data_IF_357241009706
#
_entry.id   IF_357241009706
#
_cell.length_a   1.000
_cell.length_b   1.000
_cell.length_c   1.000
_cell.angle_alpha   90.00
_cell.angle_beta   90.00
_cell.angle_gamma   90.00
#
_symmetry.space_group_name_H-M   'P 1'
#
loop_
_entity.id
_entity.type
_entity.pdbx_description
1 polymer ?
#
# COMPACT_ATOMS: atom_id res chain seq x y z
N UNK A 1 -40.98 -41.19 9.45
CA UNK A 1 -40.63 -39.43 9.23
C UNK A 1 -39.33 -39.16 9.14
N UNK A 2 -38.43 -40.58 9.30
CA UNK A 2 -36.90 -40.21 9.85
C UNK A 2 -36.02 -39.60 8.27
N UNK A 3 -36.48 -40.28 6.84
CA UNK A 3 -34.85 -40.13 5.70
C UNK A 3 -35.33 -39.09 5.08
N UNK A 4 -36.58 -38.21 4.86
CA UNK A 4 -36.93 -37.57 3.75
C UNK A 4 -35.87 -35.97 4.29
N UNK A 5 -36.37 -36.26 5.92
CA UNK A 5 -35.63 -35.07 6.50
C UNK A 5 -33.80 -35.10 6.80
N UNK A 6 -33.23 -36.15 7.16
CA UNK A 6 -32.11 -36.34 6.35
C UNK A 6 -31.49 -36.09 5.21
N UNK A 7 -32.20 -36.34 3.98
CA UNK A 7 -32.08 -35.94 2.47
C UNK A 7 -31.70 -34.28 2.67
N UNK A 8 -33.00 -33.99 3.01
CA UNK A 8 -33.26 -32.13 2.79
C UNK A 8 -31.68 -31.81 3.74
N UNK A 9 -31.46 -32.42 4.57
CA UNK A 9 -30.49 -31.56 5.25
C UNK A 9 -28.98 -31.98 4.80
N UNK A 10 -29.24 -32.94 4.02
CA UNK A 10 -27.90 -33.08 3.43
C UNK A 10 -27.91 -32.11 2.03
N UNK A 11 -28.77 -32.31 1.53
CA UNK A 11 -28.54 -30.74 0.39
C UNK A 11 -29.09 -29.74 0.52
N UNK A 12 -28.98 -28.96 1.83
CA UNK A 12 -28.80 -27.66 2.74
C UNK A 12 -27.14 -27.90 2.58
N UNK A 13 -26.61 -28.88 3.17
CA UNK A 13 -24.89 -28.62 3.94
C UNK A 13 -24.28 -28.89 2.72
N UNK A 14 -24.86 -29.66 1.53
CA UNK A 14 -23.96 -29.18 0.20
C UNK A 14 -24.18 -28.01 -0.47
N UNK A 15 -25.29 -27.21 -0.34
CA UNK A 15 -25.71 -26.38 -1.08
C UNK A 15 -24.93 -24.71 0.00
N UNK A 16 -24.69 -25.00 0.91
CA UNK A 16 -23.87 -24.05 2.15
C UNK A 16 -22.11 -23.92 1.63
N UNK A 17 -21.57 -25.60 1.01
CA UNK A 17 -20.38 -25.90 0.72
C UNK A 17 -20.24 -25.75 -0.96
N UNK A 18 -21.71 -25.27 -1.71
CA UNK A 18 -21.33 -24.96 -3.05
C UNK A 18 -21.41 -23.38 -2.87
N UNK A 19 -21.29 -22.72 -2.06
CA UNK A 19 -20.51 -20.80 -1.77
C UNK A 19 -19.41 -20.98 -1.51
N UNK A 20 -18.33 -22.18 -1.93
CA UNK A 20 -17.15 -22.34 -1.93
C UNK A 20 -16.78 -21.13 -2.66
N UNK A 21 -16.10 -19.70 -1.99
CA UNK A 21 -15.45 -18.67 -2.76
C UNK A 21 -15.08 -18.76 -4.12
N UNK A 22 -15.10 -18.17 -4.87
CA UNK A 22 -14.69 -17.68 -6.47
C UNK A 22 -13.34 -17.19 -5.81
N UNK A 23 -12.26 -17.89 -5.24
CA UNK A 23 -11.08 -16.89 -4.36
C UNK A 23 -10.23 -16.64 -5.74
N UNK A 24 -9.80 -15.59 -5.56
CA UNK A 24 -8.20 -15.03 -6.83
C UNK A 24 -9.19 -14.91 -7.89
N UNK A 25 -9.99 -14.42 -8.47
CA UNK A 25 -10.42 -14.46 -9.76
C UNK A 25 -10.55 -12.25 -9.68
N UNK A 26 -10.12 -11.81 -8.70
CA UNK A 26 -10.05 -10.13 -8.95
C UNK A 26 -9.11 -9.48 -8.84
N UNK A 27 -9.11 -8.41 -10.19
CA UNK A 27 -8.31 -8.38 -10.61
C UNK A 27 -8.44 -6.46 -11.08
N UNK A 28 -7.74 -5.65 -10.22
CA UNK A 28 -7.92 -4.37 -10.42
C UNK A 28 -6.79 -3.46 -10.96
N UNK A 29 -7.64 -2.59 -11.47
CA UNK A 29 -6.62 -1.29 -12.06
C UNK A 29 -7.01 -0.32 -11.06
N UNK A 30 -5.95 0.58 -10.47
CA UNK A 30 -5.86 1.72 -10.24
C UNK A 30 -5.06 2.48 -11.03
N UNK A 31 -5.98 3.41 -11.28
CA UNK A 31 -5.36 4.88 -12.23
C UNK A 31 -4.94 6.20 -11.10
N UNK A 32 -3.74 6.69 -11.09
CA UNK A 32 -3.67 7.89 -10.48
C UNK A 32 -2.50 8.98 -11.09
N UNK A 33 -3.83 9.18 -12.20
CA UNK A 33 -3.25 10.27 -13.14
C UNK A 33 -4.87 11.09 -13.11
N UNK A 34 -4.48 12.58 -13.22
CA UNK A 34 -5.69 13.50 -13.87
C UNK A 34 -5.56 13.89 -15.35
N UNK A 35 -6.97 13.56 -15.70
CA UNK A 35 -7.14 13.61 -17.35
C UNK A 35 -6.97 15.01 -17.50
N UNK A 36 -6.65 16.26 -17.03
CA UNK A 36 -6.49 17.67 -17.40
C UNK A 36 -4.69 17.82 -17.66
N UNK A 37 -3.56 17.39 -16.58
CA UNK A 37 -2.27 17.56 -16.93
C UNK A 37 -1.96 16.57 -17.65
N UNK A 38 -2.64 15.06 -17.98
CA UNK A 38 -2.34 14.13 -18.98
C UNK A 38 -2.79 14.30 -20.18
N UNK A 39 -3.81 15.38 -20.81
CA UNK A 39 -4.18 15.53 -21.96
C UNK A 39 -3.20 16.05 -23.09
N UNK A 40 -3.17 15.03 -24.18
CA UNK A 40 -2.14 15.77 -25.46
C UNK A 40 -2.09 16.87 -25.66
N UNK A 41 -1.13 17.88 -26.53
CA UNK A 41 -1.58 18.88 -26.85
C UNK A 41 -2.76 18.99 -28.22
N UNK A 42 -3.49 19.81 -28.49
CA UNK A 42 -4.23 19.99 -29.66
C UNK A 42 -5.47 18.78 -29.24
N UNK A 43 -6.13 18.26 -28.27
CA UNK A 43 -6.74 17.71 -27.72
C UNK A 43 -7.97 18.05 -26.91
N UNK A 44 -9.65 17.44 -27.52
CA UNK A 44 -10.67 18.31 -26.74
C UNK A 44 -10.67 18.04 -25.41
N UNK A 45 -11.34 18.91 -24.97
CA UNK A 45 -11.74 19.06 -23.66
C UNK A 45 -12.17 17.56 -22.55
N UNK A 46 -12.97 16.67 -23.97
CA UNK A 46 -13.53 15.75 -24.00
C UNK A 46 -12.42 14.54 -23.84
N UNK A 47 -11.60 14.76 -24.32
CA UNK A 47 -10.27 13.42 -24.32
C UNK A 47 -10.06 13.26 -22.86
N UNK A 48 -10.35 12.39 -22.30
CA UNK A 48 -9.61 11.45 -20.82
C UNK A 48 -9.35 10.60 -21.25
N UNK A 49 -8.24 9.93 -20.29
CA UNK A 49 -6.57 8.80 -20.53
C UNK A 49 -7.17 7.53 -19.53
N UNK A 50 -8.19 8.57 -18.40
CA UNK A 50 -9.01 7.19 -17.70
C UNK A 50 -9.78 6.32 -18.38
N UNK A 51 -11.24 6.86 -19.23
CA UNK A 51 -11.69 6.00 -20.01
C UNK A 51 -11.19 5.00 -20.97
N UNK A 52 -9.92 5.43 -21.46
CA UNK A 52 -8.71 4.97 -22.52
C UNK A 52 -8.09 3.65 -22.20
N UNK A 53 -8.12 3.86 -20.96
CA UNK A 53 -7.14 2.61 -20.10
C UNK A 53 -8.22 2.27 -19.28
N UNK A 54 -9.23 2.61 -19.04
CA UNK A 54 -10.33 1.55 -18.64
C UNK A 54 -11.12 0.65 -19.86
N UNK A 55 -11.53 1.34 -21.54
CA UNK A 55 -11.74 0.75 -22.30
C UNK A 55 -10.69 -0.12 -23.03
N UNK A 56 -9.27 -0.15 -22.66
CA UNK A 56 -8.31 -0.73 -23.11
C UNK A 56 -8.36 -2.17 -22.15
N UNK A 57 -8.41 -2.11 -21.25
CA UNK A 57 -8.45 -2.90 -20.02
C UNK A 57 -9.25 -3.83 -20.12
N UNK A 58 -10.70 -3.60 -19.90
CA UNK A 58 -11.57 -4.35 -20.03
C UNK A 58 -11.53 -5.26 -21.48
N UNK A 59 -11.26 -4.52 -22.70
CA UNK A 59 -11.44 -5.18 -23.51
C UNK A 59 -10.05 -6.11 -23.92
N UNK A 60 -9.03 -5.92 -23.11
CA UNK A 60 -7.96 -6.79 -23.05
C UNK A 60 -7.81 -8.36 -22.78
N UNK A 61 -8.91 -8.03 -21.01
CA UNK A 61 -9.13 -9.10 -20.57
C UNK A 61 -10.40 -9.31 -20.61
N UNK A 62 -11.37 -9.33 -21.71
CA UNK A 62 -12.91 -9.61 -21.73
C UNK A 62 -12.98 -11.29 -21.73
N UNK A 63 -11.91 -12.18 -22.59
CA UNK A 63 -11.50 -13.21 -22.48
C UNK A 63 -11.83 -14.05 -21.20
N UNK A 64 -11.15 -13.55 -20.34
CA UNK A 64 -10.87 -14.10 -19.06
C UNK A 64 -12.13 -14.21 -18.34
N UNK A 65 -12.18 -15.55 -17.56
CA UNK A 65 -12.76 -15.47 -16.29
C UNK A 65 -12.55 -14.20 -14.98
N UNK A 66 -12.86 -13.11 -15.21
CA UNK A 66 -12.18 -12.44 -13.91
C UNK A 66 -13.07 -11.21 -13.31
N UNK A 67 -13.11 -10.99 -12.63
CA UNK A 67 -13.79 -9.74 -11.69
C UNK A 67 -12.94 -8.64 -11.98
N UNK A 68 -13.42 -7.79 -12.83
CA UNK A 68 -12.42 -6.56 -13.64
C UNK A 68 -13.04 -5.60 -12.92
N UNK A 69 -12.35 -4.83 -12.05
CA UNK A 69 -12.29 -3.67 -11.11
C UNK A 69 -11.66 -2.55 -11.76
N UNK A 70 -12.14 -1.14 -11.92
CA UNK A 70 -10.93 0.45 -12.37
C UNK A 70 -11.37 0.99 -11.08
N UNK A 71 -10.36 1.74 -10.84
CA UNK A 71 -10.67 2.80 -9.56
C UNK A 71 -9.86 4.21 -10.17
N UNK A 72 -10.35 5.12 -10.66
CA UNK A 72 -9.82 6.47 -10.93
C UNK A 72 -9.28 7.06 -9.86
N UNK A 73 -8.63 7.74 -9.67
CA UNK A 73 -7.84 9.10 -8.74
C UNK A 73 -7.48 8.41 -7.53
N UNK A 74 -6.93 7.06 -7.84
CA UNK A 74 -6.75 6.31 -6.71
C UNK A 74 -5.34 7.31 -5.72
N UNK A 75 -5.27 7.57 -4.44
CA UNK A 75 -4.31 8.19 -3.55
C UNK A 75 -3.83 7.09 -2.62
N UNK A 76 -3.21 7.48 -1.57
CA UNK A 76 -2.50 6.62 -0.74
C UNK A 76 -3.41 5.77 0.03
N UNK A 77 -4.51 6.00 0.15
CA UNK A 77 -5.57 5.24 1.49
C UNK A 77 -6.19 3.96 -0.15
N UNK A 78 -6.58 4.09 -0.94
CA UNK A 78 -7.40 3.15 -2.08
C UNK A 78 -6.38 2.72 -2.70
N UNK A 79 -4.84 3.32 -2.87
CA UNK A 79 -3.79 1.98 -3.33
C UNK A 79 -3.89 1.04 -2.31
N UNK A 80 -3.22 1.40 -0.51
CA UNK A 80 -3.68 0.35 0.16
C UNK A 80 -4.17 -0.34 0.69
N UNK A 81 -5.59 -0.04 0.40
CA UNK A 81 -6.73 -1.04 0.90
C UNK A 81 -6.93 -2.03 -0.60
N UNK A 82 -6.15 -1.59 -1.58
CA UNK A 82 -6.46 -2.30 -2.62
C UNK A 82 -5.20 -3.73 -2.62
N UNK A 83 -3.69 -2.72 -2.33
CA UNK A 83 -2.45 -3.43 -2.11
C UNK A 83 -2.48 -4.92 -0.93
N UNK A 84 -3.89 -4.35 -0.25
CA UNK A 84 -4.08 -5.40 1.02
C UNK A 84 -5.36 -5.84 1.50
N UNK A 85 -6.30 -5.97 -0.06
CA UNK A 85 -7.57 -6.32 -0.44
C UNK A 85 -7.05 -8.30 -0.49
N UNK A 86 -7.32 -9.11 0.69
CA UNK A 86 -7.38 -10.40 0.20
C UNK A 86 -7.93 -11.07 -1.07
N UNK A 87 -8.96 -10.16 -1.54
CA UNK A 87 -9.84 -10.98 -2.42
C UNK A 87 -8.85 -10.45 -3.99
N UNK A 88 -7.87 -9.81 -3.92
CA UNK A 88 -7.13 -9.43 -5.02
C UNK A 88 -5.99 -10.42 -5.63
N UNK A 89 -6.17 -10.93 -6.82
CA UNK A 89 -5.28 -12.09 -7.22
C UNK A 89 -4.48 -11.13 -7.95
N UNK A 90 -4.55 -9.90 -9.07
CA UNK A 90 -3.79 -8.85 -9.63
C UNK A 90 -4.11 -7.30 -9.47
N UNK A 91 -3.04 -6.68 -9.40
CA UNK A 91 -3.33 -4.99 -9.39
C UNK A 91 -2.46 -4.56 -10.27
N UNK A 92 -3.16 -3.94 -11.09
CA UNK A 92 -2.21 -3.01 -12.09
C UNK A 92 -2.29 -1.10 -11.33
N UNK A 93 -1.43 -1.04 -11.13
CA UNK A 93 -1.18 0.72 -11.20
C UNK A 93 -0.66 1.19 -11.74
N UNK A 94 -0.97 2.49 -12.33
CA UNK A 94 -0.87 3.46 -13.61
C UNK A 94 -0.96 4.72 -13.23
N UNK A 95 -0.16 5.12 -13.34
CA UNK A 95 0.55 6.70 -12.74
C UNK A 95 1.92 7.43 -12.87
N UNK A 96 1.78 8.60 -12.77
CA UNK A 96 3.53 8.90 -12.82
C UNK A 96 4.54 8.71 -12.19
N UNK A 97 5.95 8.50 -12.51
CA UNK A 97 6.78 7.71 -11.71
C UNK A 97 8.33 8.29 -12.00
N UNK A 98 9.02 8.90 -11.60
CA UNK A 98 10.70 9.54 -11.73
C UNK A 98 11.21 8.74 -11.52
N UNK A 99 12.86 9.22 -11.88
CA UNK A 99 13.94 8.41 -11.25
C UNK A 99 14.66 8.83 -10.20
N UNK A 100 15.38 7.95 -9.24
CA UNK A 100 15.85 7.85 -7.90
C UNK A 100 17.16 9.21 -8.21
N UNK A 101 17.77 9.36 -9.24
CA UNK A 101 18.24 10.30 -9.27
C UNK A 101 18.43 12.07 -8.61
N UNK A 102 17.44 12.15 -8.57
CA UNK A 102 17.11 13.50 -7.46
C UNK A 102 16.22 12.98 -6.33
N UNK A 103 17.12 13.27 -5.37
CA UNK A 103 16.85 12.57 -3.95
C UNK A 103 15.18 12.99 -3.68
N UNK A 104 14.52 14.47 -4.42
CA UNK A 104 13.93 15.36 -3.83
C UNK A 104 12.48 14.93 -4.76
N UNK A 105 12.80 14.63 -6.54
CA UNK A 105 11.33 13.78 -7.22
C UNK A 105 11.93 12.27 -7.08
N UNK A 106 12.04 11.27 -6.79
CA UNK A 106 12.23 10.60 -6.09
C UNK A 106 10.93 9.31 -6.31
N UNK A 107 9.92 9.35 -6.92
CA UNK A 107 8.72 8.67 -6.55
C UNK A 107 7.75 8.21 -7.40
N UNK A 108 6.77 7.53 -6.97
CA UNK A 108 5.75 6.98 -7.48
C UNK A 108 4.68 8.18 -6.72
N UNK A 109 3.38 8.29 -7.64
CA UNK A 109 2.50 10.07 -7.24
C UNK A 109 0.99 9.84 -7.76
N UNK A 110 0.59 10.20 -6.74
CA UNK A 110 -1.04 10.28 -7.04
C UNK A 110 -1.47 11.55 -8.08
N UNK A 111 -3.04 11.71 -8.27
CA UNK A 111 -3.03 12.67 -8.95
C UNK A 111 -2.98 14.27 -8.60
N UNK A 112 -2.24 14.21 -7.30
CA UNK A 112 -2.31 15.55 -6.59
C UNK A 112 -0.65 15.33 -6.41
N UNK A 113 0.04 14.75 -6.30
CA UNK A 113 1.75 14.57 -6.76
C UNK A 113 2.05 14.09 -5.15
N UNK A 114 1.01 13.64 -4.47
CA UNK A 114 1.84 12.71 -3.51
C UNK A 114 2.56 11.83 -3.63
N UNK A 115 3.59 11.39 -2.91
CA UNK A 115 4.37 10.07 -3.01
C UNK A 115 3.77 9.11 -2.60
N UNK A 116 3.40 7.78 -3.55
CA UNK A 116 2.56 6.67 -3.29
C UNK A 116 3.96 5.43 -2.52
N UNK A 117 5.83 5.75 -2.89
CA UNK A 117 6.32 4.70 -3.33
C UNK A 117 6.54 3.71 -2.09
N UNK A 118 6.10 4.55 -0.71
CA UNK A 118 6.36 3.28 0.14
C UNK A 118 5.23 2.44 0.52
N UNK A 119 4.22 3.25 0.46
CA UNK A 119 2.59 2.02 -0.24
C UNK A 119 2.72 0.53 -0.40
N UNK A 120 4.08 0.86 -1.59
CA UNK A 120 4.14 -0.45 -2.13
C UNK A 120 5.07 -1.68 -1.35
N UNK A 121 5.20 -0.78 -0.04
CA UNK A 121 5.95 -2.08 0.44
C UNK A 121 5.40 -3.34 1.40
N UNK A 122 3.99 -2.68 1.40
CA UNK A 122 2.71 -3.66 1.60
C UNK A 122 2.04 -4.42 0.79
N UNK A 123 2.11 -5.85 0.36
CA UNK A 123 1.39 -6.55 -0.37
C UNK A 123 0.83 -7.38 0.15
N UNK A 124 -0.70 -7.63 -0.10
CA UNK A 124 -1.08 -8.93 0.28
C UNK A 124 -0.86 -10.25 -0.43
N UNK A 125 -0.73 -11.36 0.21
CA UNK A 125 0.07 -12.55 -0.52
C UNK A 125 -1.05 -13.28 -1.42
N UNK A 126 -2.27 -12.77 -1.64
CA UNK A 126 -2.88 -13.47 -2.41
C UNK A 126 -2.75 -12.56 -3.69
N UNK A 127 -2.30 -11.74 -3.66
CA UNK A 127 -1.76 -10.93 -5.00
C UNK A 127 -0.52 -12.00 -5.64
N UNK A 128 -0.85 -12.71 -6.76
CA UNK A 128 0.16 -13.30 -7.51
C UNK A 128 0.71 -12.28 -8.47
N UNK A 129 0.06 -11.10 -9.07
CA UNK A 129 1.04 -10.29 -9.96
C UNK A 129 0.30 -8.71 -9.56
N UNK A 130 1.59 -7.85 -9.73
CA UNK A 130 1.88 -6.31 -9.54
C UNK A 130 2.28 -5.82 -11.17
N UNK A 131 1.49 -4.89 -11.92
CA UNK A 131 2.03 -4.41 -12.91
C UNK A 131 1.90 -3.18 -12.78
N UNK A 132 2.67 -2.30 -12.40
CA UNK A 132 3.41 -0.97 -12.45
C UNK A 132 3.71 -0.17 -13.65
N UNK A 133 2.54 0.70 -14.14
CA UNK A 133 2.71 0.90 -15.63
C UNK A 133 2.90 2.96 -14.72
N UNK A 134 4.36 2.71 -14.29
CA UNK A 134 4.59 4.82 -14.77
C UNK A 134 6.07 4.51 -15.51
N UNK A 135 6.87 5.96 -15.66
CA UNK A 135 7.66 5.89 -16.31
C UNK A 135 8.83 5.79 -15.31
N UNK A 136 9.48 4.79 -15.95
CA UNK A 136 11.23 4.56 -15.09
C UNK A 136 10.87 3.77 -13.49
N UNK A 137 9.44 2.91 -13.34
CA UNK A 137 8.86 2.39 -12.13
C UNK A 137 9.52 1.36 -12.01
N UNK A 138 10.57 0.59 -12.53
CA UNK A 138 11.28 -0.95 -12.32
C UNK A 138 12.66 -0.73 -11.11
N UNK A 139 13.23 0.47 -11.18
CA UNK A 139 14.22 0.88 -9.87
C UNK A 139 13.67 0.42 -8.35
N UNK A 140 12.33 1.32 -8.60
CA UNK A 140 11.62 0.89 -7.50
C UNK A 140 11.04 -0.14 -6.41
N UNK A 141 10.61 -0.93 -7.58
CA UNK A 141 10.50 -2.28 -7.16
C UNK A 141 11.56 -3.49 -7.03
N UNK A 142 12.96 -2.70 -7.96
CA UNK A 142 13.81 -3.70 -7.73
C UNK A 142 14.66 -3.43 -5.92
N UNK A 143 14.80 -2.13 -5.45
CA UNK A 143 14.98 -1.42 -4.73
C UNK A 143 14.03 -1.77 -3.45
N UNK A 144 12.92 -2.05 -3.37
CA UNK A 144 11.94 -2.65 -2.45
C UNK A 144 12.39 -3.95 -2.16
N UNK A 145 12.37 -4.70 -3.14
CA UNK A 145 12.83 -6.46 -3.13
C UNK A 145 14.51 -6.69 -2.62
N UNK A 146 15.26 -5.56 -3.29
CA UNK A 146 17.01 -5.65 -2.42
C UNK A 146 16.93 -5.42 -0.94
N UNK A 147 15.92 -4.74 -0.41
CA UNK A 147 15.39 -4.15 1.05
C UNK A 147 14.54 -5.45 1.85
N UNK A 148 14.37 -6.29 1.35
CA UNK A 148 13.67 -7.54 1.71
C UNK A 148 12.41 -7.29 1.61
N UNK A 149 11.54 -6.28 1.58
CA UNK A 149 10.06 -5.65 1.87
C UNK A 149 8.97 -7.14 1.10
N UNK A 150 9.51 -7.70 0.11
CA UNK A 150 8.81 -8.54 -0.35
C UNK A 150 9.13 -10.24 -0.36
N UNK A 151 9.60 -10.20 0.69
CA UNK A 151 10.40 -11.24 1.22
C UNK A 151 9.84 -12.67 1.35
N UNK A 152 7.86 -12.12 1.96
CA UNK A 152 6.94 -12.70 1.98
C UNK A 152 6.03 -12.50 0.97
N UNK A 153 6.49 -12.19 -0.05
CA UNK A 153 5.82 -12.23 -1.44
C UNK A 153 6.91 -12.56 -2.70
N UNK A 154 7.77 -13.62 -2.09
CA UNK A 154 8.24 -14.63 -2.66
C UNK A 154 7.34 -14.94 -4.40
N UNK A 155 6.39 -15.43 -4.14
CA UNK A 155 5.75 -16.31 -5.41
C UNK A 155 4.68 -14.63 -6.00
N UNK A 156 5.06 -13.30 -6.13
CA UNK A 156 4.31 -12.38 -6.43
C UNK A 156 5.62 -12.09 -7.86
N UNK A 157 4.75 -11.89 -8.69
CA UNK A 157 5.19 -11.65 -10.14
C UNK A 157 4.91 -10.33 -10.36
N UNK A 158 6.00 -9.47 -11.33
CA UNK A 158 5.82 -8.48 -11.10
C UNK A 158 6.35 -7.87 -12.35
N UNK A 159 5.51 -6.48 -13.39
CA UNK A 159 5.84 -5.78 -14.21
C UNK A 159 6.25 -4.49 -14.26
N UNK A 160 7.41 -3.91 -14.46
CA UNK A 160 7.47 -2.20 -14.31
C UNK A 160 8.81 -2.31 -15.69
N UNK A 161 8.82 -1.18 -15.50
CA UNK A 161 10.09 -0.52 -16.73
C UNK A 161 10.79 0.75 -16.31
N UNK A 162 12.12 0.20 -16.74
CA UNK A 162 13.10 1.53 -16.67
C UNK A 162 13.76 2.81 -17.43
N UNK A 163 12.55 2.90 -18.25
CA UNK A 163 11.90 3.94 -19.46
C UNK A 163 10.98 4.88 -19.45
N UNK A 164 10.68 5.47 -20.02
CA UNK A 164 9.89 6.27 -20.19
C UNK A 164 8.76 5.59 -20.87
N UNK A 165 7.16 5.53 -20.99
CA UNK A 165 6.26 5.00 -21.47
C UNK A 165 5.31 6.33 -21.30
N UNK A 166 4.27 5.59 -22.81
CA UNK A 166 3.12 6.43 -22.99
C UNK A 166 1.74 5.06 -21.98
N UNK A 167 1.27 5.23 -21.28
CA UNK A 167 0.24 5.04 -19.94
C UNK A 167 0.03 3.89 -21.02
N UNK A 168 -1.08 4.03 -22.32
CA UNK A 168 -2.06 2.68 -22.61
C UNK A 168 -0.68 1.75 -23.53
N UNK A 169 0.43 2.14 -23.66
CA UNK A 169 1.57 1.28 -24.35
C UNK A 169 2.01 -0.12 -23.41
N UNK A 170 2.35 1.08 -22.16
CA UNK A 170 2.44 0.22 -20.81
C UNK A 170 1.64 -0.81 -20.37
N UNK A 171 0.31 -0.23 -19.83
CA UNK A 171 -0.92 -0.89 -20.08
C UNK A 171 -1.07 -2.00 -20.78
N UNK A 172 -0.61 -2.15 -21.78
CA UNK A 172 -0.83 -3.30 -22.86
C UNK A 172 0.23 -4.53 -22.85
N UNK A 173 1.33 -3.84 -22.41
CA UNK A 173 2.67 -4.58 -21.90
C UNK A 173 2.38 -5.44 -20.70
N UNK A 174 1.59 -4.51 -19.59
CA UNK A 174 1.87 -5.10 -18.18
C UNK A 174 0.81 -6.44 -18.32
N UNK A 175 -0.40 -5.93 -19.69
CA UNK A 175 -1.35 -6.79 -19.28
C UNK A 175 -1.02 -7.99 -20.15
N UNK A 176 0.09 -8.21 -20.82
CA UNK A 176 0.58 -9.23 -21.80
C UNK A 176 1.68 -10.06 -20.80
N UNK A 177 2.33 -9.14 -19.85
CA UNK A 177 3.20 -10.18 -19.02
C UNK A 177 2.39 -10.69 -17.86
N UNK A 178 0.91 -10.12 -17.55
CA UNK A 178 -0.05 -10.84 -16.25
C UNK A 178 -0.81 -12.31 -17.11
N UNK A 179 -0.94 -11.83 -18.49
CA UNK A 179 -1.46 -13.42 -19.35
C UNK A 179 -0.25 -14.14 -19.79
N UNK A 180 0.93 -13.94 -19.30
CA UNK A 180 1.92 -15.14 -19.52
C UNK A 180 2.97 -15.32 -17.91
N UNK A 181 2.10 -14.46 -17.05
CA UNK A 181 2.58 -15.11 -16.10
C UNK A 181 2.64 -16.53 -15.09
N UNK A 182 3.54 -17.18 -14.67
CA UNK A 182 3.19 -18.51 -14.22
C UNK A 182 2.81 -18.34 -12.73
N UNK A 183 1.67 -18.81 -12.13
CA UNK A 183 1.63 -18.76 -10.71
C UNK A 183 3.11 -20.13 -10.18
N UNK A 184 3.33 -19.03 -8.48
CA UNK A 184 4.54 -19.72 -8.00
C UNK A 184 3.12 -20.17 -6.73
N UNK A 185 3.50 -21.12 -5.73
CA UNK A 185 2.81 -21.47 -4.36
C UNK A 185 2.90 -20.07 -3.51
N UNK A 186 1.86 -19.93 -2.95
CA UNK A 186 2.67 -18.51 -1.63
C UNK A 186 3.51 -19.19 -0.90
N UNK A 187 4.65 -18.01 -0.09
CA UNK A 187 5.55 -18.91 1.17
C UNK A 187 4.78 -18.91 2.30
N UNK A 188 5.19 -20.10 3.23
CA UNK A 188 4.35 -20.47 4.31
C UNK A 188 4.65 -19.30 5.12
N UNK A 189 3.64 -18.33 6.17
CA UNK A 189 4.09 -17.17 6.98
C UNK A 189 4.11 -17.95 8.31
N UNK A 190 4.97 -17.29 8.66
CA UNK A 190 5.02 -17.54 9.98
C UNK A 190 4.83 -16.51 11.18
N UNK A 191 4.23 -17.23 12.42
CA UNK A 191 3.97 -15.85 13.21
C UNK A 191 4.92 -15.37 13.87
N UNK A 192 4.65 -13.94 14.84
CA UNK A 192 5.66 -13.63 15.10
C UNK A 192 4.62 -12.57 16.35
N UNK A 193 5.55 -12.27 17.31
CA UNK A 193 5.48 -11.56 18.35
C UNK A 193 5.14 -10.36 17.72
N UNK A 194 4.23 -9.46 18.11
CA UNK A 194 4.14 -7.48 18.05
C UNK A 194 3.61 -6.93 19.29
N UNK A 195 4.39 -6.34 19.25
CA UNK A 195 3.58 -4.82 20.41
C UNK A 195 2.75 -4.01 19.42
N UNK A 196 1.36 -4.25 19.87
CA UNK A 196 0.14 -3.50 19.61
C UNK A 196 0.79 -1.58 20.30
N UNK A 197 0.29 -0.76 19.42
CA UNK A 197 0.76 0.57 20.18
C UNK A 197 -0.04 1.51 19.10
N UNK A 198 -1.09 1.88 20.12
CA UNK A 198 -2.32 2.63 19.60
C UNK A 198 -1.82 3.91 19.29
N UNK A 199 -2.10 4.61 18.04
CA UNK A 199 -1.68 5.85 17.57
C UNK A 199 -2.49 6.88 17.41
N UNK A 200 -2.86 7.99 18.12
CA UNK A 200 -3.83 9.13 18.08
C UNK A 200 -3.17 10.67 17.69
N UNK A 201 -3.94 11.19 16.41
CA UNK A 201 -4.05 12.57 15.92
C UNK A 201 -4.73 13.24 17.03
N UNK A 202 -3.99 14.53 16.99
CA UNK A 202 -4.58 15.50 17.70
C UNK A 202 -4.32 16.74 17.24
N UNK A 203 -5.21 17.42 16.21
CA UNK A 203 -5.24 18.51 15.91
C UNK A 203 -6.58 19.53 15.59
N UNK A 204 -6.58 20.84 15.66
CA UNK A 204 -7.57 21.80 15.54
C UNK A 204 -8.31 22.36 14.34
N UNK A 205 -7.61 21.47 13.12
CA UNK A 205 -7.88 21.77 11.49
C UNK A 205 -8.14 20.64 10.96
N UNK A 206 -8.73 20.44 9.91
CA UNK A 206 -9.01 18.86 8.86
C UNK A 206 -7.38 18.17 8.74
N UNK A 207 -7.36 16.97 9.49
CA UNK A 207 -6.59 16.02 8.98
C UNK A 207 -5.77 15.71 7.43
N UNK A 208 -4.88 15.76 6.81
CA UNK A 208 -4.55 15.04 5.80
C UNK A 208 -4.37 13.52 6.03
N UNK A 209 -4.11 12.66 4.69
CA UNK A 209 -3.44 11.55 4.30
C UNK A 209 -2.11 11.25 5.03
N UNK A 210 -2.05 10.43 5.84
CA UNK A 210 -0.26 10.42 6.30
C UNK A 210 0.20 9.22 6.38
N UNK A 211 1.38 8.84 6.31
CA UNK A 211 1.87 7.42 6.50
C UNK A 211 3.00 7.49 8.21
N UNK A 212 3.26 6.27 8.23
CA UNK A 212 4.24 6.39 9.57
C UNK A 212 5.20 4.99 8.95
N UNK A 213 6.64 5.87 9.34
CA UNK A 213 7.50 4.84 8.29
C UNK A 213 8.59 4.45 9.79
N UNK A 214 9.26 3.47 9.67
CA UNK A 214 9.99 2.65 11.34
C UNK A 214 10.88 2.40 10.16
N UNK A 215 12.60 3.57 10.50
CA UNK A 215 13.71 3.57 9.90
C UNK A 215 13.11 3.21 8.20
N UNK A 216 12.41 3.72 7.28
CA UNK A 216 11.80 3.33 6.40
C UNK A 216 10.77 2.54 5.90
N UNK A 217 10.63 1.86 6.90
CA UNK A 217 9.39 0.64 6.37
C UNK A 217 7.63 1.11 7.17
N UNK A 218 7.20 0.94 6.19
CA UNK A 218 5.96 1.09 6.35
C UNK A 218 5.26 0.28 7.92
N UNK A 219 4.75 1.03 8.61
CA UNK A 219 4.07 0.24 9.89
C UNK A 219 2.93 0.82 9.96
N UNK A 220 2.21 1.67 9.75
CA UNK A 220 0.71 1.94 9.39
C UNK A 220 0.45 3.45 8.51
N UNK A 221 -0.50 3.51 8.65
CA UNK A 221 -0.95 4.56 7.26
C UNK A 221 -2.50 5.45 7.93
N UNK A 222 -3.11 6.85 8.32
CA UNK A 222 -3.80 7.48 8.10
C UNK A 222 -4.78 8.07 7.25
N UNK A 223 -5.75 7.56 6.86
CA UNK A 223 -6.31 8.09 5.84
C UNK A 223 -7.42 9.56 6.46
N UNK A 224 -7.37 10.69 4.99
CA UNK A 224 -8.04 11.86 5.59
C UNK A 224 -9.11 11.86 6.93
N UNK A 225 -8.76 12.83 7.77
CA UNK A 225 -9.68 12.69 9.08
C UNK A 225 -9.64 11.90 10.03
N UNK A 226 -9.25 10.64 9.87
CA UNK A 226 -8.84 9.34 10.58
C UNK A 226 -8.29 9.76 11.79
N UNK A 227 -8.52 10.17 13.44
CA UNK A 227 -7.71 10.04 14.19
C UNK A 227 -6.75 8.71 15.15
N UNK A 228 -7.73 7.94 15.28
CA UNK A 228 -6.89 6.60 15.18
C UNK A 228 -6.40 5.55 14.70
N UNK A 229 -5.17 4.93 14.81
CA UNK A 229 -4.87 3.92 14.36
C UNK A 229 -4.21 3.00 15.44
N UNK A 230 -3.82 1.58 15.21
CA UNK A 230 -3.36 1.17 15.74
C UNK A 230 -1.84 0.12 14.58
N UNK A 231 -0.66 0.41 15.01
CA UNK A 231 0.39 -0.09 14.69
C UNK A 231 1.01 -0.95 15.51
N UNK A 232 1.47 -1.72 14.33
CA UNK A 232 2.37 -3.50 15.04
C UNK A 232 3.84 -3.16 15.25
N UNK A 233 4.60 -3.31 16.24
CA UNK A 233 6.13 -3.04 16.22
C UNK A 233 6.68 -4.25 16.22
N UNK A 234 7.85 -4.62 15.65
CA UNK A 234 8.69 -6.00 16.53
C UNK A 234 9.52 -5.89 17.87
N UNK A 235 8.97 -7.06 18.79
CA UNK A 235 9.74 -7.20 19.70
C UNK A 235 11.51 -7.53 19.12
N UNK A 236 12.13 -7.09 20.43
CA UNK A 236 13.43 -7.25 19.91
C UNK A 236 14.31 -5.93 19.59
N UNK A 237 13.60 -4.49 19.27
CA UNK A 237 13.99 -4.03 18.39
C UNK A 237 15.01 -3.23 19.46
N UNK A 238 16.49 -2.14 18.75
CA UNK A 238 17.18 -1.82 19.47
C UNK A 238 16.38 -0.54 19.85
N UNK A 239 17.53 0.46 20.61
CA UNK A 239 16.51 1.68 21.02
C UNK A 239 16.26 2.79 19.68
N UNK A 240 17.42 2.61 19.00
CA UNK A 240 17.53 4.05 17.17
C UNK A 240 16.43 3.01 16.49
N UNK A 241 15.73 1.63 17.07
CA UNK A 241 14.98 0.96 15.62
C UNK A 241 13.56 1.17 15.76
N UNK A 242 13.07 2.08 16.93
CA UNK A 242 11.68 2.43 17.96
C UNK A 242 11.93 3.67 17.04
N UNK A 243 12.66 4.54 16.17
CA UNK A 243 12.13 5.81 15.79
C UNK A 243 11.32 5.62 14.63
N UNK A 244 10.29 6.36 14.62
CA UNK A 244 9.33 6.75 14.01
C UNK A 244 9.13 7.85 13.17
N UNK A 245 9.17 8.16 11.96
CA UNK A 245 9.00 9.24 11.25
C UNK A 245 7.44 9.18 10.63
N UNK A 246 6.50 10.14 10.86
CA UNK A 246 5.48 10.37 10.39
C UNK A 246 5.03 11.50 9.26
N UNK A 247 4.96 11.22 8.03
CA UNK A 247 4.93 12.05 6.52
C UNK A 247 3.72 12.35 6.09
N UNK A 248 3.36 13.12 5.58
CA UNK A 248 2.09 13.43 4.40
C UNK A 248 2.55 12.58 3.30
N UNK A 249 3.80 12.62 2.46
CA UNK A 249 4.55 12.46 1.36
C UNK A 249 4.38 13.40 0.08
N UNK A 250 3.39 14.62 0.78
CA UNK A 250 3.66 15.77 -0.04
C UNK A 250 4.78 16.43 -0.79
N UNK A 251 4.90 17.04 -1.81
CA UNK A 251 6.10 17.58 -2.29
C UNK A 251 6.95 18.66 -1.51
N UNK A 252 7.85 19.19 -1.90
CA UNK A 252 8.46 20.63 -1.07
C UNK A 252 7.89 21.59 -1.36
N UNK A 253 7.02 22.09 -2.93
CA UNK A 253 6.55 22.58 -3.16
C UNK A 253 5.26 22.80 -2.86
N UNK A 254 3.85 22.03 -2.62
CA UNK A 254 2.58 22.06 -1.70
C UNK A 254 2.72 23.81 -0.31
N UNK A 255 1.62 24.24 -0.36
CA UNK A 255 1.67 24.75 1.11
C UNK A 255 1.28 24.04 2.33
N UNK A 256 2.00 24.28 2.91
CA UNK A 256 2.22 23.84 4.33
C UNK A 256 0.56 23.61 4.95
N UNK A 257 0.09 24.65 4.27
CA UNK A 257 -1.96 24.54 4.59
C UNK A 257 -2.48 23.34 4.08
N UNK A 258 -2.32 22.93 3.30
CA UNK A 258 -2.46 21.69 1.90
C UNK A 258 -2.10 20.13 3.03
N UNK A 259 -1.16 20.28 4.17
CA UNK A 259 -0.85 18.85 4.50
C UNK A 259 -0.61 18.94 5.99
N UNK A 260 -1.84 19.18 6.62
CA UNK A 260 -1.87 19.15 8.16
C UNK A 260 -1.82 17.86 8.66
N UNK A 261 -0.39 17.09 9.29
CA UNK A 261 -0.29 16.07 9.89
C UNK A 261 -1.03 16.21 11.12
N UNK A 262 -1.04 17.32 12.42
CA UNK A 262 -1.49 17.25 13.36
C UNK A 262 -0.40 16.98 14.45
N UNK A 263 -0.34 16.88 15.55
CA UNK A 263 0.50 15.88 16.33
C UNK A 263 0.10 14.63 16.81
N UNK A 264 1.10 13.57 16.68
CA UNK A 264 1.06 12.05 17.61
C UNK A 264 1.29 12.22 19.03
N UNK A 265 0.05 11.29 19.70
CA UNK A 265 -0.23 10.38 20.92
C UNK A 265 0.46 9.20 20.63
N UNK A 266 0.75 8.19 21.82
CA UNK A 266 0.91 6.71 22.10
C UNK A 266 0.69 6.29 23.07
N UNK A 267 -0.03 5.13 22.99
CA UNK A 267 -0.23 4.96 24.35
C UNK A 267 -0.08 2.87 23.83
N UNK A 268 0.10 2.15 24.61
CA UNK A 268 0.37 0.80 24.72
C UNK A 268 0.41 0.30 26.00
N UNK A 269 -0.06 -1.04 26.02
CA UNK A 269 -0.23 -1.84 27.18
C UNK A 269 0.94 -2.17 27.79
N UNK A 270 2.48 -1.73 27.19
CA UNK A 270 3.35 -1.67 27.89
C UNK A 270 3.82 0.11 28.41
N UNK A 271 3.66 0.61 29.90
CA UNK A 271 3.59 1.94 29.89
C UNK A 271 5.41 2.36 29.60
N UNK A 272 6.37 1.50 29.94
CA UNK A 272 7.91 1.65 29.42
C UNK A 272 8.54 1.91 27.66
N UNK A 273 7.36 2.42 26.89
CA UNK A 273 7.05 2.57 25.48
C UNK A 273 6.59 3.84 25.31
N UNK A 274 7.51 4.50 25.04
CA UNK A 274 7.06 6.20 25.11
C UNK A 274 7.84 6.77 23.57
N UNK A 275 7.15 7.96 23.08
CA UNK A 275 8.12 8.58 22.06
C UNK A 275 7.76 10.50 22.09
N UNK A 276 8.74 10.54 22.34
CA UNK A 276 9.27 11.90 21.76
C UNK A 276 9.00 12.88 20.71
N UNK A 277 8.53 14.13 20.03
CA UNK A 277 8.57 14.70 18.84
C UNK A 277 9.91 15.37 19.11
N UNK A 278 10.60 14.99 17.49
CA UNK A 278 11.42 15.66 17.67
C UNK A 278 11.33 17.09 17.15
N UNK A 279 11.79 18.39 18.13
CA UNK A 279 11.38 19.33 17.83
C UNK A 279 12.27 20.48 17.84
N UNK A 280 12.21 21.88 18.09
CA UNK A 280 12.91 23.05 18.39
C UNK A 280 12.35 23.19 19.84
N UNK A 281 13.19 23.79 20.41
CA UNK A 281 13.06 24.66 22.06
C UNK A 281 11.01 25.38 21.96
N UNK A 282 10.58 25.73 20.87
CA UNK A 282 9.26 26.36 21.38
C UNK A 282 8.03 25.47 20.65
N UNK A 283 8.64 23.95 20.49
CA UNK A 283 8.21 22.57 20.28
C UNK A 283 7.33 22.12 18.88
N UNK A 284 7.84 23.18 17.81
CA UNK A 284 7.66 22.85 16.73
C UNK A 284 8.51 22.01 16.16
N UNK A 285 7.48 21.34 15.31
CA UNK A 285 8.25 19.88 14.53
C UNK A 285 9.48 20.45 13.38
N UNK A 286 10.29 19.52 13.36
CA UNK A 286 11.65 20.06 12.65
C UNK A 286 11.56 18.84 11.73
N UNK A 287 11.29 19.71 10.25
CA UNK A 287 11.05 19.25 8.77
C UNK A 287 9.92 19.49 8.18
N UNK A 288 10.16 19.42 6.53
CA UNK A 288 8.89 19.93 5.74
C UNK A 288 8.01 18.66 5.34
N UNK A 289 6.40 18.22 5.73
CA UNK A 289 6.01 17.41 5.47
C UNK A 289 6.17 16.40 5.99
N UNK A 290 6.81 16.17 7.17
CA UNK A 290 7.24 14.96 8.21
C UNK A 290 8.11 15.67 9.72
N UNK A 291 7.48 14.40 10.72
CA UNK A 291 7.23 14.56 12.22
C UNK A 291 7.87 13.67 12.27
N UNK A 292 9.72 14.04 12.89
CA UNK A 292 10.16 12.69 13.23
C UNK A 292 10.08 12.60 14.98
N UNK A 293 9.20 11.34 15.50
CA UNK A 293 9.06 10.83 16.62
C UNK A 293 10.53 10.07 17.10
N UNK A 294 11.20 10.74 18.54
CA UNK A 294 11.73 9.74 19.07
C UNK A 294 12.19 8.76 20.34
N UNK A 295 11.83 7.53 20.51
CA UNK A 295 12.22 6.58 21.35
C UNK A 295 12.61 7.14 22.76
N UNK A 296 11.58 7.32 23.84
CA UNK A 296 12.15 7.82 24.88
C UNK A 296 12.08 6.75 25.99
N UNK A 297 11.47 5.70 25.44
CA UNK A 297 11.26 4.60 26.76
C UNK A 297 12.35 3.97 26.96
N UNK A 298 12.01 2.52 28.14
CA UNK A 298 13.31 1.93 28.50
C UNK A 298 12.74 0.15 27.62
N UNK A 299 13.79 -0.24 27.39
CA UNK A 299 13.56 -1.47 26.97
C UNK A 299 14.14 -2.62 28.02
N UNK A 300 13.58 -3.54 28.54
CA UNK A 300 14.25 -4.78 29.35
C UNK A 300 14.70 -5.84 28.78
N UNK A 301 15.91 -5.66 28.85
CA UNK A 301 17.01 -6.49 28.17
C UNK A 301 16.65 -7.75 28.01
N UNK A 302 15.27 -8.56 28.04
CA UNK A 302 15.27 -9.80 27.48
C UNK A 302 14.42 -10.01 26.55
N UNK A 303 14.22 -9.29 25.75
CA UNK A 303 13.50 -9.26 24.27
C UNK A 303 14.63 -9.82 23.51
N UNK A 304 14.04 -11.15 23.90
CA UNK A 304 14.83 -12.09 22.62
C UNK A 304 14.69 -11.82 21.45
N UNK A 305 15.84 -11.73 20.37
CA UNK A 305 15.67 -11.17 18.88
C UNK A 305 15.94 -12.63 18.27
N UNK A 306 14.42 -12.85 18.27
CA UNK A 306 14.53 -14.15 16.50
C UNK A 306 13.94 -12.84 15.32
N UNK A 307 14.78 -13.15 14.33
CA UNK A 307 14.84 -12.11 13.08
C UNK A 307 13.48 -12.47 11.86
N UNK A 308 12.18 -11.38 11.64
CA UNK A 308 11.13 -11.85 10.78
C UNK A 308 10.95 -9.99 10.34
N UNK A 309 9.89 -10.03 9.32
CA UNK A 309 8.95 -8.71 9.07
C UNK A 309 7.68 -8.62 9.27
N UNK A 310 7.01 -7.82 9.12
CA UNK A 310 5.91 -7.70 9.87
C UNK A 310 4.11 -7.98 8.86
N UNK A 311 2.93 -7.51 9.27
CA UNK A 311 1.51 -7.99 8.99
C UNK A 311 1.08 -8.08 7.48
N UNK A 312 2.01 -9.44 7.00
CA UNK A 312 1.69 -10.00 5.44
C UNK A 312 0.56 -10.96 5.60
N UNK A 313 0.56 -11.61 6.30
CA UNK A 313 0.15 -12.88 7.13
C UNK A 313 -1.57 -13.50 7.40
N UNK A 314 -2.51 -12.24 7.45
CA UNK A 314 -3.71 -12.70 7.78
C UNK A 314 -4.57 -13.60 6.60
N UNK A 315 -4.40 -14.78 7.28
CA UNK A 315 -5.04 -16.09 6.13
C UNK A 315 -5.85 -16.55 7.09
N UNK A 316 -7.43 -16.49 6.52
CA UNK A 316 -8.78 -17.34 6.89
C UNK A 316 -9.28 -16.18 7.83
#
# INVERSE_FOLDING_TARGET
>A
MGERVKQILLFIFLGLFSLSATAGNRVVMLVSLDPETNRPPLRFRSWDINEKLEKLFKRKLKKENLELVIIPFVRQTELRNELLNPSNHAVFWVGHANRADSLATAGMYDDRGFNLKEIFQEVHQNIKFLGLVGCRALPFIQGLKEKGHWDLNSHLSFYARDKKTDARKGLKRAIKAFLNFKEKPAPVCLEKELLPITVRRKSDSKLSAARILRKGVLVGTFEEDQDEIIIYLPKGLKKSEYKLTFESGAPNNISPELFNLGRLEFESLNPELSWKLFADREGKPLGFGAHVYRFTGKLNNQLITKPVLPNQCNTN
#
